data_IF_503069622613
#
_entry.id   IF_503069622613
#
_cell.length_a   1.000
_cell.length_b   1.000
_cell.length_c   1.000
_cell.angle_alpha   90.00
_cell.angle_beta   90.00
_cell.angle_gamma   90.00
#
_symmetry.space_group_name_H-M   'P 1'
#
loop_
_entity.id
_entity.type
_entity.pdbx_description
1 polymer ?
#
# COMPACT_ATOMS: atom_id res chain seq x y z
N UNK A 1 0.91 5.54 -9.65
CA UNK A 1 1.97 6.46 -9.76
C UNK A 1 2.05 7.30 -8.12
N UNK A 2 3.06 8.00 -8.10
CA UNK A 2 3.40 8.12 -6.86
C UNK A 2 2.46 9.64 -6.33
N UNK A 3 2.42 9.70 -5.23
CA UNK A 3 1.87 11.52 -4.85
C UNK A 3 2.64 12.27 -5.60
N UNK A 4 4.10 12.89 -5.85
CA UNK A 4 4.85 13.60 -6.36
C UNK A 4 4.61 13.48 -8.08
N UNK A 5 3.86 12.32 -8.67
CA UNK A 5 3.95 12.38 -10.26
C UNK A 5 1.96 12.94 -9.92
N UNK A 6 1.18 12.72 -9.05
CA UNK A 6 0.08 13.03 -8.96
C UNK A 6 -0.09 14.60 -9.37
N UNK A 7 0.62 15.28 -8.01
CA UNK A 7 1.06 16.64 -7.80
C UNK A 7 1.39 17.35 -9.51
N UNK A 8 2.45 16.60 -10.14
CA UNK A 8 2.82 17.13 -11.22
C UNK A 8 1.60 17.37 -12.25
N UNK A 9 0.78 15.56 -12.63
CA UNK A 9 -0.07 15.81 -12.92
C UNK A 9 -1.00 16.26 -13.36
N UNK A 10 -1.58 16.75 -12.08
CA UNK A 10 -2.86 17.58 -11.59
C UNK A 10 -2.18 18.94 -11.49
N UNK A 11 -1.09 19.46 -12.07
CA UNK A 11 -0.52 21.06 -12.19
C UNK A 11 -0.86 21.93 -11.07
N UNK A 12 -0.56 20.99 -9.28
CA UNK A 12 -0.92 21.34 -8.24
C UNK A 12 0.53 21.84 -7.77
N UNK A 13 2.22 20.95 -7.93
CA UNK A 13 3.34 21.62 -8.25
C UNK A 13 3.86 20.65 -8.62
N UNK A 14 4.86 21.11 -9.38
CA UNK A 14 6.11 20.04 -9.61
C UNK A 14 7.12 20.25 -8.59
N UNK A 15 7.63 19.01 -8.58
CA UNK A 15 8.61 19.04 -7.08
C UNK A 15 9.54 17.92 -7.15
N UNK A 16 10.66 17.70 -6.35
CA UNK A 16 11.66 16.89 -6.71
C UNK A 16 11.53 15.76 -5.69
N UNK A 17 12.41 14.44 -6.44
CA UNK A 17 12.41 13.40 -5.68
C UNK A 17 13.68 13.15 -4.16
N UNK A 18 13.24 11.96 -3.65
CA UNK A 18 14.43 12.34 -2.24
C UNK A 18 14.40 10.92 -2.49
N UNK A 19 15.80 10.16 -2.19
CA UNK A 19 16.66 8.51 -1.75
C UNK A 19 15.50 8.63 -0.13
N UNK A 20 15.12 7.97 0.15
CA UNK A 20 15.07 7.72 0.87
C UNK A 20 15.88 7.48 2.36
N UNK A 21 17.20 7.13 1.94
CA UNK A 21 18.33 7.70 3.24
C UNK A 21 17.79 9.37 3.74
N UNK A 22 17.87 10.42 2.78
CA UNK A 22 18.03 11.60 3.23
C UNK A 22 16.42 11.46 3.61
N UNK A 23 15.31 11.18 3.03
CA UNK A 23 13.80 11.50 3.65
C UNK A 23 14.17 11.04 5.60
N UNK A 24 14.82 9.61 5.54
CA UNK A 24 14.57 9.56 6.89
C UNK A 24 15.33 10.52 7.62
N UNK A 25 16.48 10.98 7.25
CA UNK A 25 17.93 11.51 8.13
C UNK A 25 17.06 13.48 7.90
N UNK A 26 16.52 13.58 6.71
CA UNK A 26 16.05 15.11 6.79
C UNK A 26 14.99 15.84 6.97
N UNK A 27 13.90 14.86 7.05
CA UNK A 27 12.31 14.95 6.40
C UNK A 27 11.91 16.19 6.71
N UNK A 28 12.57 16.71 8.31
CA UNK A 28 12.09 18.30 8.71
C UNK A 28 12.38 19.40 7.54
N UNK A 29 13.75 19.05 7.14
CA UNK A 29 13.69 20.34 6.26
C UNK A 29 13.40 20.11 4.61
N UNK A 30 13.23 18.76 4.48
CA UNK A 30 12.94 18.16 2.66
C UNK A 30 10.95 19.04 3.44
N UNK A 31 10.29 18.53 4.09
CA UNK A 31 8.82 18.88 4.20
C UNK A 31 8.70 20.74 4.13
N UNK A 32 9.96 21.46 5.07
CA UNK A 32 9.69 22.90 4.93
C UNK A 32 10.20 23.47 3.93
N UNK A 33 10.85 22.78 2.77
CA UNK A 33 11.18 23.07 1.48
C UNK A 33 10.16 22.93 0.87
N UNK A 34 8.92 21.70 0.63
CA UNK A 34 8.38 21.33 -0.32
C UNK A 34 7.05 22.03 0.12
N UNK A 35 6.70 22.43 1.45
CA UNK A 35 5.80 23.69 1.85
C UNK A 35 5.75 24.44 1.67
N UNK A 36 7.22 25.22 0.52
CA UNK A 36 7.03 26.72 0.23
C UNK A 36 6.48 26.81 -0.88
N UNK A 37 6.36 25.67 -2.16
CA UNK A 37 5.72 25.53 -3.06
C UNK A 37 4.28 24.88 -2.73
N UNK A 38 4.19 23.70 -2.18
CA UNK A 38 2.93 22.59 -1.64
C UNK A 38 2.26 22.76 -0.72
N UNK A 39 1.08 24.32 -0.62
CA UNK A 39 0.43 24.89 0.51
C UNK A 39 -0.55 23.94 0.87
N UNK A 40 -0.79 23.51 2.09
CA UNK A 40 -1.97 22.07 2.67
C UNK A 40 -1.60 20.55 1.87
N UNK A 41 -0.06 20.19 2.27
CA UNK A 41 0.34 18.53 1.49
C UNK A 41 -0.76 17.72 2.09
N UNK A 42 -0.97 17.65 3.24
CA UNK A 42 -2.37 16.80 3.51
C UNK A 42 -3.62 16.79 2.96
N UNK A 43 -3.78 18.23 1.87
CA UNK A 43 -5.63 17.83 1.48
C UNK A 43 -4.93 16.84 0.01
N UNK A 44 -4.08 17.72 -0.41
CA UNK A 44 -3.29 16.98 -1.82
C UNK A 44 -3.41 15.64 -1.19
N UNK A 45 -2.73 14.84 -0.23
CA UNK A 45 -2.19 13.41 -0.18
C UNK A 45 -3.53 12.58 0.15
N UNK A 46 -4.45 13.28 1.10
CA UNK A 46 -6.34 12.82 1.28
C UNK A 46 -6.67 12.38 -0.17
N UNK A 47 -6.31 13.28 -1.18
CA UNK A 47 -7.11 13.20 -2.27
C UNK A 47 -6.66 12.18 -3.03
N UNK A 48 -5.31 12.24 -2.90
CA UNK A 48 -4.40 11.33 -3.77
C UNK A 48 -4.46 9.90 -3.26
N UNK A 49 -5.10 9.44 -1.42
CA UNK A 49 -5.13 8.02 -1.46
C UNK A 49 -6.43 7.84 -1.40
N UNK A 50 -7.11 8.56 -2.33
CA UNK A 50 -8.49 8.42 -2.72
C UNK A 50 -8.75 7.93 -4.38
N UNK A 51 -8.18 8.84 -5.05
CA UNK A 51 -8.38 8.98 -6.28
C UNK A 51 -7.42 9.47 -7.29
N UNK A 52 -6.18 9.35 -6.45
CA UNK A 52 -4.90 9.97 -7.37
C UNK A 52 -3.87 9.00 -7.73
N UNK A 53 -4.17 8.15 -7.36
CA UNK A 53 -3.08 6.49 -7.53
C UNK A 53 -2.60 6.45 -9.04
N UNK A 54 -4.19 6.31 -9.30
CA UNK A 54 -4.08 5.93 -11.26
C UNK A 54 -4.58 7.37 -11.55
N UNK A 55 -3.91 7.29 -12.91
CA UNK A 55 -4.57 8.35 -13.96
C UNK A 55 -6.02 8.39 -14.53
N UNK A 56 -7.18 7.85 -14.03
CA UNK A 56 -8.21 7.65 -14.06
C UNK A 56 -8.93 9.19 -13.83
N UNK A 57 -8.32 9.85 -12.76
CA UNK A 57 -9.39 11.26 -12.32
C UNK A 57 -8.76 12.41 -12.70
N UNK A 58 -8.26 12.50 -14.07
CA UNK A 58 -7.98 13.45 -14.93
C UNK A 58 -9.36 13.77 -15.78
N UNK A 59 -9.90 12.42 -15.88
CA UNK A 59 -11.21 12.20 -17.31
C UNK A 59 -12.66 12.64 -16.02
N UNK A 60 -12.31 12.64 -14.93
CA UNK A 60 -13.78 12.57 -13.92
C UNK A 60 -13.22 13.28 -12.70
N UNK A 61 -14.09 14.05 -11.94
CA UNK A 61 -14.29 14.50 -10.31
C UNK A 61 -14.81 13.72 -9.80
N UNK A 62 -15.89 12.93 -10.08
CA UNK A 62 -17.11 12.00 -9.22
C UNK A 62 -15.57 10.88 -8.58
N UNK A 63 -16.10 10.60 -7.30
CA UNK A 63 -15.59 9.32 -6.71
C UNK A 63 -15.99 8.14 -7.10
N UNK A 64 -17.40 8.20 -7.16
CA UNK A 64 -18.19 6.87 -8.16
C UNK A 64 -17.47 6.41 -8.96
N UNK A 65 -17.52 7.34 -9.87
CA UNK A 65 -17.24 7.06 -11.06
C UNK A 65 -15.75 6.61 -11.32
N UNK A 66 -14.56 7.03 -10.66
CA UNK A 66 -13.38 6.64 -10.34
C UNK A 66 -13.50 5.35 -9.90
N UNK A 67 -14.04 4.99 -8.45
CA UNK A 67 -14.05 3.61 -8.27
C UNK A 67 -14.46 2.82 -8.97
N UNK A 68 -15.94 2.65 -9.97
CA UNK A 68 -16.55 2.32 -10.83
C UNK A 68 -15.08 1.64 -11.51
N UNK A 69 -14.74 2.63 -12.22
CA UNK A 69 -13.23 2.25 -13.39
C UNK A 69 -12.15 1.73 -12.77
N UNK A 70 -11.81 1.94 -11.32
CA UNK A 70 -11.05 1.08 -10.66
C UNK A 70 -11.52 -0.60 -10.88
N UNK A 71 -12.53 -0.26 -10.04
CA UNK A 71 -13.09 -1.76 -10.23
C UNK A 71 -13.40 -2.64 -11.49
N UNK A 72 -13.22 -2.00 -12.78
CA UNK A 72 -13.51 -2.49 -13.90
C UNK A 72 -11.79 -2.75 -14.89
N UNK A 73 -10.78 -1.74 -13.80
CA UNK A 73 -9.57 -2.38 -14.28
C UNK A 73 -9.06 -2.86 -13.49
N UNK A 74 -9.39 -3.58 -12.49
CA UNK A 74 -9.37 -4.38 -11.42
C UNK A 74 -9.33 -6.05 -12.54
N UNK A 75 -11.11 -5.92 -12.41
CA UNK A 75 -11.92 -7.15 -13.36
C UNK A 75 -11.04 -7.13 -14.68
N UNK A 76 -10.67 -6.45 -15.17
CA UNK A 76 -9.82 -6.53 -16.84
C UNK A 76 -8.44 -7.28 -16.65
N UNK A 77 -7.85 -7.24 -15.36
CA UNK A 77 -6.40 -7.46 -14.77
C UNK A 77 -6.77 -9.27 -14.49
N UNK A 78 -8.00 -9.30 -13.94
CA UNK A 78 -8.70 -11.13 -13.90
C UNK A 78 -9.13 -11.74 -14.79
N UNK A 79 -9.61 -10.61 -15.48
CA UNK A 79 -10.51 -11.86 -16.69
C UNK A 79 -9.46 -11.66 -17.93
N UNK A 80 -8.94 -10.91 -18.13
CA UNK A 80 -7.86 -10.92 -19.60
C UNK A 80 -6.49 -11.44 -18.92
N UNK A 81 -5.37 -11.02 -18.27
CA UNK A 81 -4.19 -11.00 -17.94
C UNK A 81 -4.34 -12.31 -17.35
N UNK A 82 -4.92 -12.35 -16.31
CA UNK A 82 -4.65 -13.97 -15.36
C UNK A 82 -5.42 -15.06 -16.00
N UNK A 83 -6.11 -14.75 -16.84
CA UNK A 83 -7.63 -15.77 -17.37
C UNK A 83 -6.61 -16.17 -18.73
N UNK A 84 -5.79 -15.60 -19.02
CA UNK A 84 -4.49 -15.96 -20.41
C UNK A 84 -3.42 -16.89 -19.81
N UNK A 85 -2.42 -16.05 -19.06
CA UNK A 85 -1.02 -16.57 -18.48
C UNK A 85 -1.76 -18.04 -17.31
N UNK A 86 -2.98 -17.87 -16.85
CA UNK A 86 -2.92 -19.14 -15.71
C UNK A 86 -4.44 -19.97 -16.21
N UNK A 87 -4.99 -20.35 -17.22
CA UNK A 87 -6.65 -20.71 -18.35
C UNK A 87 -7.36 -20.69 -16.92
N UNK A 88 -7.41 -19.68 -15.92
CA UNK A 88 -8.97 -19.14 -14.92
C UNK A 88 -9.89 -19.07 -15.46
N UNK A 89 -10.78 -20.75 -15.15
CA UNK A 89 -12.55 -20.78 -15.44
C UNK A 89 -12.98 -19.24 -14.87
N UNK A 90 -14.51 -19.18 -15.26
CA UNK A 90 -14.94 -17.85 -15.13
C UNK A 90 -15.69 -18.64 -13.33
N UNK A 91 -15.57 -19.76 -13.04
CA UNK A 91 -15.51 -20.15 -11.92
C UNK A 91 -14.46 -19.19 -10.66
N UNK A 92 -13.16 -19.77 -11.46
CA UNK A 92 -11.72 -19.22 -10.53
C UNK A 92 -12.00 -17.58 -10.50
N UNK A 93 -12.48 -16.95 -11.60
CA UNK A 93 -12.58 -15.11 -11.71
C UNK A 93 -13.59 -15.08 -10.26
N UNK A 94 -14.35 -15.46 -10.75
CA UNK A 94 -15.76 -15.27 -9.35
C UNK A 94 -15.12 -15.28 -7.76
N UNK A 95 -14.19 -16.17 -7.81
CA UNK A 95 -13.81 -16.46 -6.29
C UNK A 95 -12.54 -15.68 -6.16
N UNK A 96 -12.01 -15.42 -7.27
CA UNK A 96 -11.01 -14.44 -7.08
C UNK A 96 -11.45 -13.04 -6.43
N UNK A 97 -12.72 -12.36 -6.71
CA UNK A 97 -13.44 -11.29 -6.92
C UNK A 97 -13.98 -11.73 -5.39
N UNK A 98 -14.11 -12.63 -4.89
CA UNK A 98 -14.81 -12.62 -3.67
C UNK A 98 -13.42 -12.49 -2.94
N UNK A 99 -12.69 -13.11 -2.89
CA UNK A 99 -11.06 -13.12 -2.32
C UNK A 99 -10.48 -11.90 -1.76
N UNK A 100 -10.72 -10.86 -2.84
CA UNK A 100 -10.04 -9.32 -3.27
C UNK A 100 -11.54 -8.80 -2.54
N UNK A 101 -12.18 -8.81 -2.37
CA UNK A 101 -13.40 -8.25 -1.21
C UNK A 101 -13.43 -8.84 0.26
N UNK A 102 -13.05 -10.10 0.08
CA UNK A 102 -12.87 -10.36 1.34
C UNK A 102 -11.22 -9.69 2.35
N UNK A 103 -10.34 -9.56 1.25
CA UNK A 103 -8.81 -9.10 1.58
C UNK A 103 -9.32 -7.52 2.13
N UNK A 104 -9.85 -6.50 0.87
CA UNK A 104 -10.51 -5.25 1.09
C UNK A 104 -11.17 -4.84 2.25
N UNK A 105 -12.03 -5.89 3.39
CA UNK A 105 -12.68 -5.61 4.08
C UNK A 105 -12.27 -6.00 5.44
N UNK A 106 -11.16 -6.64 5.67
CA UNK A 106 -10.50 -7.30 6.46
C UNK A 106 -9.09 -6.20 7.25
N UNK A 107 -9.70 -5.81 8.69
CA UNK A 107 -8.64 -4.98 9.35
C UNK A 107 -7.36 -5.17 9.56
N UNK A 108 -7.44 -6.94 9.97
CA UNK A 108 -6.01 -7.67 10.34
C UNK A 108 -5.76 -7.99 9.05
N UNK A 109 -4.54 -7.89 8.32
CA UNK A 109 -3.95 -8.02 7.36
C UNK A 109 -3.16 -9.69 7.67
N UNK A 110 -3.28 -10.48 8.27
CA UNK A 110 -2.72 -11.59 8.81
C UNK A 110 -3.86 -12.85 8.00
N UNK A 111 -3.44 -13.46 6.70
CA UNK A 111 -4.24 -14.33 6.30
C UNK A 111 -4.70 -15.80 6.96
N UNK A 112 -5.78 -15.89 7.09
CA UNK A 112 -6.02 -17.43 7.42
C UNK A 112 -6.43 -17.95 6.48
N UNK A 113 -5.37 -18.62 5.74
CA UNK A 113 -5.78 -19.13 4.30
C UNK A 113 -6.59 -20.12 4.58
N UNK A 114 -6.59 -21.20 5.27
CA UNK A 114 -7.61 -22.38 5.83
C UNK A 114 -9.04 -21.92 5.30
N UNK A 115 -8.98 -20.48 6.47
CA UNK A 115 -10.57 -19.92 6.09
C UNK A 115 -11.25 -19.55 4.84
N UNK A 116 -9.98 -19.06 4.21
CA UNK A 116 -9.92 -18.44 2.83
C UNK A 116 -10.56 -19.64 2.11
N UNK A 117 -10.22 -20.66 1.86
CA UNK A 117 -9.84 -22.00 1.22
C UNK A 117 -11.27 -22.50 1.03
N UNK A 118 -12.38 -22.44 2.34
CA UNK A 118 -13.26 -23.30 3.17
C UNK A 118 -14.11 -22.37 2.35
N UNK A 119 -14.43 -20.88 2.76
CA UNK A 119 -14.98 -19.50 2.27
C UNK A 119 -15.16 -19.90 0.84
N UNK A 120 -13.85 -19.87 -0.33
CA UNK A 120 -13.77 -19.65 -1.25
C UNK A 120 -14.17 -21.35 -2.16
N UNK A 121 -14.15 -22.33 -1.22
CA UNK A 121 -14.68 -23.59 -1.45
C UNK A 121 -13.29 -24.03 -2.56
N UNK A 122 -12.24 -23.94 -2.03
CA UNK A 122 -11.07 -24.89 -2.57
C UNK A 122 -10.14 -25.21 -2.42
N UNK A 123 -9.10 -25.76 -2.87
CA UNK A 123 -7.63 -26.15 -1.71
C UNK A 123 -7.13 -24.82 -1.68
N UNK A 124 -6.32 -25.16 -0.18
CA UNK A 124 -5.32 -24.26 0.72
C UNK A 124 -4.11 -24.05 -0.24
N UNK A 125 -3.42 -24.74 -1.32
CA UNK A 125 -2.78 -24.55 -2.18
C UNK A 125 -3.07 -23.87 -3.55
N UNK A 126 -4.35 -23.76 -3.83
CA UNK A 126 -5.18 -22.90 -4.60
C UNK A 126 -5.26 -21.47 -4.46
N UNK A 127 -5.94 -21.58 -3.02
CA UNK A 127 -5.38 -19.99 -2.37
C UNK A 127 -3.85 -19.45 -2.60
N UNK A 128 -3.51 -20.11 -2.12
CA UNK A 128 -1.58 -19.94 -2.32
C UNK A 128 -0.99 -19.20 -3.83
N UNK A 129 -1.88 -19.91 -4.18
CA UNK A 129 -1.28 -19.33 -5.99
C UNK A 129 -1.59 -18.48 -6.18
N UNK A 130 -3.11 -18.35 -6.01
CA UNK A 130 -3.83 -16.82 -6.45
C UNK A 130 -3.15 -15.68 -5.59
N UNK A 131 -2.87 -16.07 -4.53
CA UNK A 131 -2.15 -14.80 -3.98
C UNK A 131 -0.70 -14.24 -4.58
N UNK A 132 0.16 -15.54 -5.05
CA UNK A 132 1.08 -15.37 -5.77
C UNK A 132 0.74 -15.04 -6.99
N UNK A 133 0.09 -14.94 -7.66
CA UNK A 133 -0.09 -14.30 -9.27
C UNK A 133 -1.19 -12.86 -9.70
N UNK A 134 -1.79 -12.81 -7.96
CA UNK A 134 -1.97 -11.31 -7.70
C UNK A 134 -1.44 -10.50 -7.38
N UNK A 135 -0.19 -10.65 -6.86
CA UNK A 135 0.66 -10.18 -6.40
C UNK A 135 1.76 -9.95 -7.86
N UNK A 136 2.14 -10.81 -8.63
CA UNK A 136 2.46 -10.81 -9.80
C UNK A 136 1.71 -10.12 -10.99
N UNK A 137 0.37 -9.90 -10.85
CA UNK A 137 -0.37 -8.73 -11.09
C UNK A 137 -0.33 -7.61 -10.65
N UNK A 138 0.48 -7.00 -9.78
CA UNK A 138 0.12 -6.20 -8.62
C UNK A 138 -1.24 -5.84 -8.85
N UNK A 139 -1.77 -6.40 -7.89
CA UNK A 139 -3.54 -6.35 -7.47
C UNK A 139 -3.17 -6.46 -5.43
N UNK A 140 -2.29 -7.25 -5.37
CA UNK A 140 -1.85 -7.14 -3.91
C UNK A 140 -0.34 -7.01 -3.70
N UNK A 141 0.11 -6.93 -2.36
CA UNK A 141 1.30 -7.66 -1.97
C UNK A 141 1.51 -8.80 -1.21
N UNK A 142 2.17 -9.63 -1.08
CA UNK A 142 2.57 -10.65 -0.23
C UNK A 142 3.39 -10.09 0.83
N UNK A 143 3.54 -9.83 2.02
CA UNK A 143 4.47 -9.61 2.70
C UNK A 143 5.10 -10.57 3.80
N UNK A 144 6.11 -10.41 3.95
CA UNK A 144 6.62 -11.69 4.81
C UNK A 144 7.72 -11.29 6.12
N UNK A 145 8.15 -12.61 7.35
CA UNK A 145 8.92 -12.10 8.00
C UNK A 145 10.29 -12.71 7.61
N UNK A 146 11.08 -11.33 7.84
CA UNK A 146 12.69 -12.10 7.66
C UNK A 146 13.14 -13.89 8.10
N UNK A 147 13.71 -14.03 7.09
CA UNK A 147 13.50 -15.85 6.91
C UNK A 147 12.60 -16.78 6.41
N UNK A 148 11.67 -16.25 6.41
CA UNK A 148 10.57 -17.23 5.72
C UNK A 148 10.87 -17.23 4.00
N UNK A 149 11.07 -17.88 3.68
CA UNK A 149 11.37 -18.13 2.21
C UNK A 149 10.12 -17.83 1.51
N UNK A 150 10.64 -17.14 -0.40
CA UNK A 150 9.66 -16.43 -1.50
C UNK A 150 9.22 -17.74 -1.83
N UNK A 151 9.13 -18.95 -1.35
CA UNK A 151 8.43 -20.22 -2.17
C UNK A 151 7.17 -19.69 -2.44
N UNK A 152 6.59 -20.37 -3.54
CA UNK A 152 5.04 -19.96 -4.11
C UNK A 152 3.89 -20.24 -3.87
N UNK A 153 4.55 -21.64 -2.70
CA UNK A 153 3.43 -21.89 -1.66
C UNK A 153 3.84 -21.35 -0.32
N UNK A 154 4.49 -20.92 0.01
CA UNK A 154 4.85 -19.82 1.46
C UNK A 154 3.71 -19.36 1.71
N UNK A 155 2.71 -18.90 3.01
CA UNK A 155 2.23 -18.38 3.13
C UNK A 155 2.67 -17.08 3.57
N UNK A 156 1.68 -16.29 3.15
CA UNK A 156 2.26 -14.74 3.92
C UNK A 156 2.36 -14.32 4.69
N UNK A 157 2.79 -13.78 5.77
CA UNK A 157 2.53 -13.14 7.26
C UNK A 157 1.22 -12.04 7.23
N UNK A 158 1.91 -10.77 6.37
CA UNK A 158 0.34 -9.64 5.82
C UNK A 158 0.32 -9.87 4.60
N UNK A 159 -0.69 -9.30 4.19
CA UNK A 159 -1.31 -9.32 2.96
C UNK A 159 -1.78 -7.73 3.18
N UNK A 160 -1.44 -6.63 1.61
CA UNK A 160 -1.62 -6.07 1.39
C UNK A 160 -2.44 -5.50 0.35
N UNK A 161 -3.30 -4.26 -0.17
CA UNK A 161 -3.34 -4.37 -1.48
C UNK A 161 -2.75 -3.52 -1.98
N UNK A 162 -2.30 -3.54 -3.32
CA UNK A 162 -1.81 -2.87 -3.83
C UNK A 162 -1.03 -0.75 -3.85
N UNK A 163 -2.40 -0.45 -3.67
CA UNK A 163 -2.71 0.73 -3.60
C UNK A 163 -3.96 1.40 -2.70
N UNK A 164 -4.29 2.09 -1.99
CA UNK A 164 -5.22 2.57 -1.45
C UNK A 164 -6.24 2.68 -2.31
N UNK A 165 -6.21 3.27 -3.18
CA UNK A 165 -7.38 3.25 -4.58
C UNK A 165 -8.40 1.88 -4.24
N UNK A 166 -7.63 0.57 -4.39
CA UNK A 166 -7.83 -0.68 -4.80
C UNK A 166 -8.83 -0.54 -3.69
N UNK A 167 -8.22 -0.14 -2.32
CA UNK A 167 -8.85 -0.06 -0.90
C UNK A 167 -10.29 0.25 -1.09
N UNK A 168 -10.67 1.61 -1.82
CA UNK A 168 -11.76 2.46 -1.97
C UNK A 168 -12.39 1.80 -2.96
N UNK A 169 -12.26 0.75 -4.31
CA UNK A 169 -12.78 0.53 -5.03
C UNK A 169 -13.31 -0.97 -4.74
N UNK A 170 -12.93 -1.94 -3.69
CA UNK A 170 -12.99 -2.87 -3.03
C UNK A 170 -13.82 -3.08 -2.29
N UNK A 171 -13.64 -2.30 -1.31
CA UNK A 171 -13.93 -2.14 0.24
C UNK A 171 -15.44 -1.71 0.83
N UNK A 172 -15.98 -1.72 1.66
CA UNK A 172 -16.55 -0.98 1.88
C UNK A 172 -16.76 0.35 2.54
N UNK A 173 -15.82 0.14 3.42
CA UNK A 173 -15.57 1.33 4.47
C UNK A 173 -14.17 0.78 4.80
N UNK A 174 -12.96 1.16 4.15
CA UNK A 174 -11.47 1.10 4.55
C UNK A 174 -11.34 1.32 5.59
N UNK A 175 -9.93 0.42 6.08
CA UNK A 175 -9.86 1.05 7.43
C UNK A 175 -8.91 2.21 7.66
N UNK A 176 -8.85 3.25 8.40
CA UNK A 176 -7.75 4.19 7.95
C UNK A 176 -6.31 3.30 8.52
N UNK A 177 -6.16 2.38 9.44
CA UNK A 177 -4.72 1.62 10.09
C UNK A 177 -4.16 1.16 8.67
N UNK A 178 -5.28 0.27 7.89
CA UNK A 178 -5.12 0.06 6.62
C UNK A 178 -4.54 0.65 5.73
N UNK A 179 -5.40 1.79 5.17
CA UNK A 179 -4.93 2.62 4.19
C UNK A 179 -3.22 3.38 4.14
N UNK A 180 -3.13 3.67 5.62
CA UNK A 180 -1.36 4.00 5.87
C UNK A 180 -0.52 2.85 5.81
N UNK A 181 -1.16 1.37 5.83
CA UNK A 181 0.57 0.37 5.78
C UNK A 181 0.48 0.42 4.55
N UNK A 182 -0.73 0.49 3.56
CA UNK A 182 -0.98 -0.09 2.05
C UNK A 182 -0.22 1.63 1.53
N UNK A 183 -0.06 2.74 1.81
CA UNK A 183 0.49 4.18 0.99
C UNK A 183 2.19 3.70 1.03
N UNK A 184 2.58 2.97 2.47
CA UNK A 184 3.73 3.15 2.63
C UNK A 184 4.12 1.99 2.31
N UNK A 185 4.15 1.19 2.57
CA UNK A 185 4.67 -0.43 1.59
C UNK A 185 4.47 -0.10 0.11
N UNK A 186 3.39 0.30 -0.95
CA UNK A 186 3.28 0.52 -2.04
C UNK A 186 4.17 1.69 -2.33
N UNK A 187 4.58 3.07 -1.37
CA UNK A 187 5.52 4.00 -2.50
C UNK A 187 7.10 3.56 -1.55
N UNK A 188 7.30 2.50 -0.83
CA UNK A 188 8.68 1.81 -0.47
C UNK A 188 8.84 0.76 -1.48
N UNK A 189 7.86 -0.35 -1.81
CA UNK A 189 8.29 -1.52 -2.64
C UNK A 189 8.51 -0.71 -4.36
N UNK A 190 7.48 -0.10 -4.55
CA UNK A 190 7.68 0.77 -6.01
C UNK A 190 8.09 1.78 -6.40
N UNK A 191 10.03 1.92 -5.47
CA UNK A 191 10.74 2.53 -5.33
C UNK A 191 12.03 1.61 -5.65
N UNK A 192 11.92 0.46 -5.69
CA UNK A 192 12.26 -1.30 -5.46
C UNK A 192 13.21 -1.25 -3.86
N UNK A 193 12.69 -1.06 -2.99
CA UNK A 193 12.78 -1.31 -1.45
C UNK A 193 12.63 -2.78 -1.10
N UNK A 194 13.28 -3.67 -0.65
CA UNK A 194 12.70 -4.70 0.16
C UNK A 194 12.17 -4.41 1.26
N UNK A 195 10.81 -5.25 1.69
CA UNK A 195 10.04 -4.88 3.01
C UNK A 195 9.86 -5.86 3.42
N UNK A 196 9.77 -6.64 4.50
CA UNK A 196 9.11 -7.17 5.06
C UNK A 196 8.89 -7.09 6.60
N UNK A 197 7.75 -7.95 7.39
CA UNK A 197 7.31 -7.36 8.51
C UNK A 197 8.38 -7.62 9.44
N UNK A 198 8.58 -6.24 10.27
CA UNK A 198 9.71 -6.42 11.47
C UNK A 198 9.19 -7.10 12.68
N UNK A 199 10.30 -8.04 13.28
CA UNK A 199 9.86 -8.28 14.86
C UNK A 199 9.16 -7.44 16.07
N UNK A 200 9.63 -6.00 15.81
CA UNK A 200 9.19 -4.88 16.70
C UNK A 200 8.77 -4.08 15.38
N UNK A 201 7.67 -3.82 15.72
CA UNK A 201 7.06 -2.35 14.56
C UNK A 201 6.37 -3.10 13.32
N UNK A 202 5.74 -2.51 12.24
CA UNK A 202 5.08 -2.98 11.30
C UNK A 202 5.79 -3.22 9.95
N UNK A 203 6.97 -2.64 9.71
CA UNK A 203 7.82 -2.90 8.91
C UNK A 203 9.23 -2.91 8.97
N UNK A 204 9.87 -3.52 8.01
CA UNK A 204 11.49 -3.69 8.31
C UNK A 204 11.89 -3.58 6.47
N UNK A 205 12.56 -2.34 6.35
CA UNK A 205 13.21 -1.82 5.17
C UNK A 205 14.70 -2.37 4.87
N UNK A 206 14.94 -2.79 3.12
CA UNK A 206 16.50 -3.16 3.22
C UNK A 206 17.06 -3.74 4.72
N UNK A 207 16.73 -4.73 4.93
CA UNK A 207 16.84 -5.31 6.29
C UNK A 207 17.82 -4.38 7.46
N UNK A 208 17.58 -3.21 7.28
CA UNK A 208 18.17 -2.09 8.10
C UNK A 208 17.34 -0.97 8.68
N UNK A 209 16.09 -0.12 8.46
CA UNK A 209 15.28 0.38 9.23
C UNK A 209 14.12 0.31 9.35
N UNK A 210 13.77 0.27 10.64
CA UNK A 210 12.58 -0.42 11.40
C UNK A 210 11.59 0.75 10.87
N UNK A 211 10.39 0.28 10.41
CA UNK A 211 9.05 1.42 10.25
C UNK A 211 7.53 1.36 11.26
N UNK A 212 7.41 1.76 11.97
CA UNK A 212 5.95 2.00 12.46
C UNK A 212 5.68 3.03 12.12
N UNK A 213 4.33 2.38 11.58
CA UNK A 213 3.06 3.08 10.44
C UNK A 213 2.00 3.75 11.85
N UNK A 214 1.37 4.94 12.02
CA UNK A 214 0.61 4.64 12.87
C UNK A 214 -0.15 6.36 12.31
N UNK A 215 -1.47 6.53 12.93
CA UNK A 215 -1.90 7.68 13.31
C UNK A 215 -1.85 8.81 14.20
N UNK A 216 -1.99 10.08 14.18
CA UNK A 216 -1.46 11.24 15.16
C UNK A 216 -1.21 10.37 16.36
N UNK A 217 -1.78 10.13 17.21
CA UNK A 217 -1.75 8.99 18.64
C UNK A 217 -1.14 8.08 18.68
N UNK A 218 -0.52 7.47 17.77
CA UNK A 218 0.45 5.95 17.80
C UNK A 218 2.05 6.65 18.75
N UNK A 219 2.26 5.92 19.64
CA UNK A 219 3.33 6.39 20.90
C UNK A 219 4.35 5.59 20.83
N UNK A 220 5.54 6.65 20.91
CA UNK A 220 6.56 5.67 20.62
C UNK A 220 7.55 4.13 20.88
N UNK A 221 6.33 4.06 22.08
CA UNK A 221 6.70 2.61 22.91
C UNK A 221 6.98 1.29 22.32
N UNK A 222 7.04 1.00 20.95
CA UNK A 222 7.30 -0.60 20.68
C UNK A 222 8.76 -0.26 19.50
N UNK A 223 9.34 0.83 19.36
CA UNK A 223 10.28 0.81 18.38
C UNK A 223 11.55 1.88 19.83
N UNK A 224 11.47 2.23 20.90
CA UNK A 224 12.16 3.20 21.32
C UNK A 224 13.38 2.66 21.69
N UNK A 225 13.78 1.12 21.94
CA UNK A 225 14.90 0.98 21.66
C UNK A 225 15.80 0.67 20.52
N UNK A 226 15.33 0.65 19.45
CA UNK A 226 15.72 0.09 18.68
C UNK A 226 16.82 1.74 17.59
N UNK A 227 17.99 1.48 17.65
CA UNK A 227 18.66 1.91 16.15
C UNK A 227 17.92 2.08 15.13
N UNK A 228 18.07 3.04 14.38
CA UNK A 228 17.36 2.89 12.88
C UNK A 228 16.16 2.43 12.70
N UNK A 229 15.21 3.43 14.02
CA UNK A 229 13.67 3.03 13.58
C UNK A 229 13.06 4.85 13.67
N UNK A 230 11.75 4.53 12.82
CA UNK A 230 10.93 5.70 12.58
C UNK A 230 9.43 5.21 13.03
N UNK A 231 8.81 6.05 13.29
CA UNK A 231 7.72 6.61 13.30
C UNK A 231 7.27 6.99 12.19
N UNK A 232 6.14 6.50 11.27
CA UNK A 232 5.45 7.00 10.35
C UNK A 232 4.07 7.81 10.76
N UNK A 233 3.94 9.48 10.71
CA UNK A 233 2.87 9.52 11.21
C UNK A 233 1.81 10.21 10.07
N UNK A 234 1.20 9.97 10.17
CA UNK A 234 -0.25 10.18 9.75
C UNK A 234 -0.85 11.92 10.19
N UNK A 235 -1.39 12.86 9.49
CA UNK A 235 -2.21 14.12 9.92
C UNK A 235 -1.34 14.59 10.62
N UNK A 236 0.39 14.62 10.19
CA UNK A 236 0.74 15.89 10.77
C UNK A 236 1.98 16.61 9.31
N UNK A 237 2.18 17.51 9.27
CA UNK A 237 2.81 18.18 8.13
C UNK A 237 4.41 18.50 8.27
N UNK A 238 4.98 18.66 9.78
CA UNK A 238 6.36 18.30 9.91
C UNK A 238 6.36 17.10 10.99
N UNK A 239 7.62 16.63 10.47
CA UNK A 239 7.92 15.58 12.01
C UNK A 239 9.00 16.34 12.84
N UNK A 240 9.50 15.22 13.65
CA UNK A 240 10.22 15.53 14.62
C UNK A 240 11.40 14.74 14.75
N UNK A 241 12.63 14.32 15.01
CA UNK A 241 13.32 13.26 15.48
C UNK A 241 13.30 12.20 15.42
N UNK A 242 12.55 11.14 15.36
CA UNK A 242 12.56 10.29 14.29
C UNK A 242 11.30 9.90 13.66
N UNK A 243 10.11 10.68 14.04
CA UNK A 243 8.41 11.05 13.75
C UNK A 243 8.78 11.53 12.28
N UNK A 244 8.21 10.81 11.21
CA UNK A 244 8.59 11.51 9.44
C UNK A 244 6.57 11.47 9.87
N UNK A 245 6.78 12.40 8.61
CA UNK A 245 4.80 12.67 7.83
C UNK A 245 4.92 11.40 7.03
N UNK A 246 3.99 11.09 6.79
CA UNK A 246 3.72 9.98 6.00
C UNK A 246 3.58 10.28 4.56
N UNK A 247 2.76 11.86 4.42
CA UNK A 247 2.90 11.70 3.12
C UNK A 247 4.12 12.23 2.23
N UNK A 248 5.18 12.25 3.06
CA UNK A 248 6.50 12.46 2.12
C UNK A 248 7.18 11.23 1.33
N UNK A 249 6.69 10.33 2.04
CA UNK A 249 6.83 8.75 1.32
C UNK A 249 6.80 8.97 -0.59
N UNK A 250 5.09 9.53 -0.35
CA UNK A 250 5.23 10.26 -1.84
C UNK A 250 6.57 10.72 -2.89
N UNK A 251 7.28 10.88 -2.60
CA UNK A 251 8.62 12.01 -3.02
C UNK A 251 9.93 10.67 -3.08
N UNK A 252 9.25 9.57 -2.92
CA UNK A 252 11.09 8.69 -3.00
C UNK A 252 11.39 8.31 -4.25
N UNK A 253 10.58 9.01 -5.58
CA UNK A 253 10.82 8.76 -7.00
C UNK A 253 9.88 9.93 -7.78
#
# INVERSE_FOLDING_TARGET
MSFREYLSLYQLADLPSFPLSDLLENHQIIAMELMQTLKAPLLHCKKYLQTGYLPLGVQTSSEQEYGMRTFQLIDAVLGFDLAFLHDYSASHQSKIRRLLGVLADTVLYIPNIQELATVLQVSRNTVLMWLQHLEQAAIIRNIHKEGHGTSVLQKPDKIVLENTNFNYALGKTPNEGTLRETFVANQLCNKGHHLVLAEQGDFMVDDKYTLEVGGKNKKKKQIAALSNAWIVKDNIEIGYTNVIPLWLFGFLY
#
